data_IF_878757249043
#
_entry.id   IF_878757249043
#
_cell.length_a   1.000
_cell.length_b   1.000
_cell.length_c   1.000
_cell.angle_alpha   90.00
_cell.angle_beta   90.00
_cell.angle_gamma   90.00
#
_symmetry.space_group_name_H-M   'P 1'
#
loop_
_entity.id
_entity.type
_entity.pdbx_description
1 polymer ?
#
# COMPACT_ATOMS: atom_id res chain seq x y z
N UNK A 1 55.04 24.21 -7.00
CA UNK A 1 55.08 22.35 -7.00
C UNK A 1 53.58 22.02 -6.70
N UNK A 2 53.27 21.71 -8.00
CA UNK A 2 52.27 21.06 -7.89
C UNK A 2 52.19 19.34 -8.00
N UNK A 3 51.68 18.78 -7.49
CA UNK A 3 51.41 16.91 -7.69
C UNK A 3 49.92 17.00 -7.98
N UNK A 4 49.97 16.74 -9.21
CA UNK A 4 49.17 15.94 -9.97
C UNK A 4 48.92 14.86 -9.70
N UNK A 5 47.62 13.79 -9.58
CA UNK A 5 47.43 12.14 -9.74
C UNK A 5 46.47 12.32 -9.63
N UNK A 6 45.42 11.33 -10.23
CA UNK A 6 45.09 11.09 -11.53
C UNK A 6 43.27 10.92 -11.72
N UNK A 7 43.59 11.66 -12.61
CA UNK A 7 41.75 11.52 -13.80
C UNK A 7 42.29 10.15 -14.42
N UNK A 8 41.58 9.18 -14.89
CA UNK A 8 41.58 8.32 -16.28
C UNK A 8 40.29 7.86 -16.60
N UNK A 9 40.10 9.04 -17.89
CA UNK A 9 38.50 8.61 -18.65
C UNK A 9 39.40 6.92 -19.30
N UNK A 10 38.07 6.45 -19.64
CA UNK A 10 37.77 5.77 -21.28
C UNK A 10 36.54 5.16 -21.19
N UNK A 11 35.74 5.17 -22.29
CA UNK A 11 35.77 6.18 -23.64
C UNK A 11 33.89 6.05 -23.72
N UNK A 12 34.19 6.76 -25.25
CA UNK A 12 32.77 7.20 -26.25
C UNK A 12 32.65 5.83 -26.73
N UNK A 13 31.72 5.45 -27.35
CA UNK A 13 30.59 4.99 -28.23
C UNK A 13 29.70 5.58 -28.83
N UNK A 14 29.90 6.16 -30.12
CA UNK A 14 28.88 6.32 -30.67
C UNK A 14 28.17 5.47 -31.54
N UNK A 15 26.81 5.55 -31.74
CA UNK A 15 26.09 4.63 -32.43
C UNK A 15 24.90 3.71 -31.85
N UNK A 16 24.57 3.94 -31.92
CA UNK A 16 22.98 3.08 -32.33
C UNK A 16 21.81 3.09 -31.78
N UNK A 17 20.84 3.61 -32.40
CA UNK A 17 19.24 3.36 -32.11
C UNK A 17 18.77 2.30 -31.88
N UNK A 18 18.26 2.43 -30.51
CA UNK A 18 17.65 1.35 -29.71
C UNK A 18 16.89 1.76 -28.08
N UNK A 19 15.74 1.80 -28.70
CA UNK A 19 15.23 2.15 -26.87
C UNK A 19 15.43 0.69 -25.82
N UNK A 20 15.87 0.97 -24.89
CA UNK A 20 16.11 0.03 -23.90
C UNK A 20 16.13 1.02 -22.49
N UNK A 21 15.50 0.79 -21.43
CA UNK A 21 15.44 1.18 -20.25
C UNK A 21 16.97 0.90 -20.08
N UNK A 22 17.50 2.08 -19.33
CA UNK A 22 19.05 2.31 -19.28
C UNK A 22 19.37 2.07 -17.78
N UNK A 23 20.39 1.42 -17.68
CA UNK A 23 21.26 1.87 -16.25
C UNK A 23 21.40 3.03 -15.42
N UNK A 24 21.11 3.90 -16.05
CA UNK A 24 20.93 5.28 -15.68
C UNK A 24 19.49 5.48 -14.94
N UNK A 25 18.38 4.99 -15.42
CA UNK A 25 17.44 4.71 -14.30
C UNK A 25 17.47 4.27 -13.23
N UNK A 26 17.97 3.42 -13.55
CA UNK A 26 18.13 2.86 -12.02
C UNK A 26 19.14 3.25 -11.03
N UNK A 27 20.12 3.55 -11.61
CA UNK A 27 20.76 4.45 -10.52
C UNK A 27 20.75 5.85 -10.10
N UNK A 28 19.31 6.25 -11.04
CA UNK A 28 18.96 7.69 -10.16
C UNK A 28 17.89 7.37 -9.15
N UNK A 29 17.12 6.03 -8.94
CA UNK A 29 16.47 5.40 -8.56
C UNK A 29 17.65 5.24 -6.99
N UNK A 30 18.11 4.38 -7.47
CA UNK A 30 19.28 4.17 -5.81
C UNK A 30 20.11 5.27 -5.68
N UNK A 31 20.19 5.91 -6.34
CA UNK A 31 20.81 7.67 -5.07
C UNK A 31 19.56 8.82 -5.18
N UNK A 32 18.56 8.60 -5.23
CA UNK A 32 17.47 9.18 -4.84
C UNK A 32 16.75 8.71 -3.58
N UNK A 33 17.07 6.92 -3.27
CA UNK A 33 16.96 6.35 -2.00
C UNK A 33 18.24 6.52 -0.49
N UNK A 34 19.94 6.47 -1.48
CA UNK A 34 21.06 7.10 -0.96
C UNK A 34 21.29 8.42 -0.20
N UNK A 35 20.38 9.26 -0.36
CA UNK A 35 20.43 10.47 -0.34
C UNK A 35 20.47 11.06 1.09
N UNK A 36 20.99 12.05 1.75
CA UNK A 36 21.46 12.27 3.04
C UNK A 36 20.32 13.10 3.85
N UNK A 37 19.36 13.15 3.14
CA UNK A 37 17.83 13.71 4.04
C UNK A 37 17.27 12.32 4.10
N UNK A 38 17.43 11.09 3.75
CA UNK A 38 17.33 9.71 4.12
C UNK A 38 17.36 9.63 5.39
N UNK A 39 18.77 9.87 6.01
CA UNK A 39 19.23 9.24 7.33
C UNK A 39 19.07 10.21 7.80
N UNK A 40 19.10 11.40 7.98
CA UNK A 40 19.50 12.65 9.19
C UNK A 40 17.49 12.75 9.78
N UNK A 41 16.77 12.02 9.07
CA UNK A 41 15.05 12.32 9.66
C UNK A 41 14.75 11.25 10.89
N UNK A 42 15.01 10.39 11.13
CA UNK A 42 15.24 8.94 11.69
C UNK A 42 14.53 9.32 13.18
N UNK A 43 14.80 10.57 14.07
CA UNK A 43 14.83 10.91 15.24
C UNK A 43 13.06 11.49 15.79
N UNK A 44 12.26 12.09 14.58
CA UNK A 44 10.90 12.27 14.72
C UNK A 44 9.91 11.92 15.29
N UNK A 45 9.54 10.57 15.11
CA UNK A 45 8.47 9.83 15.33
C UNK A 45 8.23 8.82 16.59
N UNK A 46 8.14 9.94 17.31
CA UNK A 46 7.59 9.52 18.44
C UNK A 46 6.92 10.52 19.20
N UNK A 47 5.33 10.80 18.59
CA UNK A 47 4.18 11.17 19.06
C UNK A 47 3.31 11.57 17.86
N UNK A 48 2.32 10.69 18.06
CA UNK A 48 0.57 10.95 17.59
C UNK A 48 0.05 9.74 17.75
N UNK A 49 -0.54 9.92 19.13
CA UNK A 49 -1.51 8.55 19.27
C UNK A 49 -1.69 8.65 20.93
N UNK A 50 -2.33 10.14 21.49
CA UNK A 50 -2.79 9.63 22.61
C UNK A 50 -3.77 11.34 23.05
N UNK A 51 -4.80 11.17 22.50
CA UNK A 51 -5.81 11.64 22.84
C UNK A 51 -6.74 10.89 24.07
N UNK A 52 -6.38 11.15 25.35
CA UNK A 52 -6.96 10.95 26.85
C UNK A 52 -6.13 11.96 27.44
N UNK A 53 -7.31 12.73 27.96
CA UNK A 53 -6.87 13.92 29.34
C UNK A 53 -7.14 12.98 30.72
N UNK A 54 -6.04 12.41 31.22
CA UNK A 54 -6.37 12.42 32.74
C UNK A 54 -4.95 12.55 33.48
N UNK A 55 -4.47 13.10 34.04
CA UNK A 55 -3.46 13.58 34.88
C UNK A 55 -3.05 12.20 35.63
N UNK A 56 -1.75 11.79 35.83
CA UNK A 56 -0.68 11.51 37.06
C UNK A 56 0.53 10.89 36.21
N UNK A 57 1.35 11.87 37.07
CA UNK A 57 2.66 10.91 37.47
C UNK A 57 3.90 10.09 35.97
N UNK A 58 4.87 11.10 35.88
CA UNK A 58 5.76 10.71 35.15
C UNK A 58 6.71 9.24 35.61
N UNK A 59 6.46 8.45 35.67
CA UNK A 59 7.18 6.99 35.48
C UNK A 59 7.95 7.07 34.34
N UNK A 60 9.27 7.12 34.58
CA UNK A 60 10.59 6.40 33.10
C UNK A 60 9.84 5.00 32.91
N UNK A 61 9.29 5.50 31.52
CA UNK A 61 8.97 4.06 30.43
C UNK A 61 10.17 3.77 30.10
N UNK A 62 10.58 2.91 30.07
CA UNK A 62 11.82 2.25 29.46
C UNK A 62 11.18 1.88 27.59
N UNK A 63 11.44 3.16 27.10
CA UNK A 63 11.94 2.78 25.41
C UNK A 63 11.88 1.45 24.79
N UNK A 64 10.75 0.57 24.93
CA UNK A 64 10.66 -0.07 23.34
C UNK A 64 11.00 0.09 22.52
N UNK A 65 12.45 -0.24 22.01
CA UNK A 65 12.87 0.02 20.68
C UNK A 65 12.02 -1.07 19.83
N UNK A 66 10.80 -0.32 19.14
CA UNK A 66 10.02 -1.41 18.65
C UNK A 66 10.91 -0.73 16.88
N UNK A 67 11.90 -1.04 16.78
CA UNK A 67 12.92 -1.03 15.51
C UNK A 67 12.02 -1.48 15.03
N UNK A 68 10.68 -1.07 13.83
CA UNK A 68 10.42 -1.90 12.30
C UNK A 68 11.58 -2.26 12.05
N UNK A 69 11.88 -3.30 11.47
CA UNK A 69 13.21 -3.71 10.55
C UNK A 69 12.56 -2.89 8.85
N UNK A 70 13.20 -2.41 8.65
CA UNK A 70 13.20 -1.82 7.66
C UNK A 70 13.32 -2.56 6.26
N UNK A 71 12.31 -2.79 5.53
CA UNK A 71 11.77 -3.73 5.06
C UNK A 71 11.95 -2.97 3.51
N UNK A 72 12.73 -3.85 3.31
CA UNK A 72 13.83 -2.87 1.35
C UNK A 72 12.55 -3.93 0.79
N UNK A 73 11.89 -3.49 -0.01
CA UNK A 73 10.81 -4.27 -0.92
C UNK A 73 11.84 -4.41 -1.92
N UNK A 74 11.49 -5.40 -2.73
CA UNK A 74 12.94 -6.35 -3.97
C UNK A 74 11.48 -5.34 -5.36
N UNK A 75 12.40 -4.38 -5.56
CA UNK A 75 11.51 -4.03 -7.20
C UNK A 75 12.44 -4.56 -8.19
N UNK A 76 11.97 -4.95 -9.35
CA UNK A 76 12.68 -5.66 -10.55
C UNK A 76 12.22 -4.60 -11.42
N UNK A 77 12.84 -4.08 -12.52
CA UNK A 77 11.78 -3.35 -13.49
C UNK A 77 11.05 -4.71 -14.71
N UNK A 78 10.05 -4.00 -14.74
CA UNK A 78 9.35 -4.58 -15.43
C UNK A 78 9.16 -4.85 -16.94
N UNK A 79 9.24 -6.16 -17.05
CA UNK A 79 9.18 -6.61 -18.63
C UNK A 79 8.83 -6.17 -19.40
N UNK A 80 9.29 -6.21 -20.99
CA UNK A 80 8.58 -5.58 -22.45
C UNK A 80 7.62 -6.40 -22.12
N UNK A 81 7.55 -7.77 -22.04
CA UNK A 81 6.21 -8.38 -22.39
C UNK A 81 5.22 -8.28 -21.21
N UNK A 82 5.29 -7.87 -19.97
CA UNK A 82 4.35 -7.29 -19.41
C UNK A 82 3.88 -5.71 -19.73
N UNK A 83 2.30 -6.00 -19.54
CA UNK A 83 1.67 -4.94 -20.25
C UNK A 83 2.29 -3.57 -19.09
N UNK A 84 2.28 -2.52 -19.23
CA UNK A 84 2.73 -1.43 -18.40
C UNK A 84 2.39 0.38 -18.68
N UNK A 85 2.70 0.98 -17.92
CA UNK A 85 2.63 2.26 -18.49
C UNK A 85 4.03 2.93 -17.48
N UNK A 86 4.57 4.01 -18.22
CA UNK A 86 5.74 4.89 -18.45
C UNK A 86 5.10 6.02 -17.64
N UNK A 87 5.94 6.71 -16.59
CA UNK A 87 5.31 7.95 -16.45
C UNK A 87 6.51 9.07 -16.39
N UNK A 88 7.08 9.51 -17.19
CA UNK A 88 7.83 10.87 -16.49
C UNK A 88 7.68 11.85 -15.23
N UNK A 89 8.62 11.63 -14.31
CA UNK A 89 8.20 11.94 -12.91
C UNK A 89 8.40 13.51 -13.08
N UNK A 90 7.59 14.34 -12.49
CA UNK A 90 7.93 15.58 -12.40
C UNK A 90 7.86 16.20 -10.93
N UNK A 91 7.70 17.07 -10.31
CA UNK A 91 6.99 17.40 -9.16
C UNK A 91 5.66 17.60 -9.46
N UNK A 92 4.98 17.44 -10.09
CA UNK A 92 3.30 17.55 -10.13
C UNK A 92 2.96 16.21 -10.72
N UNK A 93 3.60 15.35 -11.18
CA UNK A 93 3.17 13.89 -11.28
C UNK A 93 2.81 12.93 -10.39
N UNK A 94 2.39 13.51 -9.40
CA UNK A 94 2.13 12.99 -7.76
C UNK A 94 0.92 13.38 -7.20
N UNK A 95 -0.18 12.04 -6.84
CA UNK A 95 -1.56 12.62 -6.62
C UNK A 95 -1.06 12.14 -5.26
N UNK A 96 -1.19 12.78 -4.43
CA UNK A 96 -0.76 12.26 -2.62
C UNK A 96 -2.62 12.21 -1.93
N UNK A 97 -2.67 11.16 -1.67
CA UNK A 97 -4.26 10.80 -0.87
C UNK A 97 -3.50 10.13 0.16
N UNK A 98 -4.64 10.71 1.83
CA UNK A 98 -4.46 9.90 3.37
C UNK A 98 -5.91 10.91 3.73
N UNK A 99 -6.22 9.95 5.08
CA UNK A 99 -6.85 10.26 5.81
C UNK A 99 -8.42 9.73 5.51
N UNK A 100 -9.36 9.70 6.40
CA UNK A 100 -10.72 8.74 6.54
C UNK A 100 -11.63 9.33 5.63
N UNK A 101 -11.30 10.85 5.62
CA UNK A 101 -12.18 11.30 4.78
C UNK A 101 -11.96 11.41 2.88
N UNK A 102 -10.58 10.93 2.55
CA UNK A 102 -10.44 11.24 1.06
C UNK A 102 -10.72 9.87 0.42
N UNK A 103 -11.77 9.58 -0.85
CA UNK A 103 -12.24 8.64 -1.35
C UNK A 103 -11.43 7.45 -1.61
N UNK A 104 -10.33 7.33 -1.56
CA UNK A 104 -9.45 6.34 -2.16
C UNK A 104 -8.63 5.42 -0.85
N UNK A 105 -8.88 6.20 0.34
CA UNK A 105 -8.72 5.37 1.30
C UNK A 105 -9.64 4.22 1.86
N UNK A 106 -9.19 3.30 2.24
CA UNK A 106 -10.58 2.12 2.41
C UNK A 106 -10.88 2.50 3.63
N UNK A 107 -10.73 3.58 4.65
CA UNK A 107 -11.70 3.76 5.84
C UNK A 107 -12.87 4.63 5.29
N UNK A 108 -12.47 5.38 4.13
CA UNK A 108 -13.60 6.04 3.55
C UNK A 108 -15.12 5.56 3.81
N UNK A 109 -16.00 6.52 4.14
CA UNK A 109 -17.39 5.58 4.49
C UNK A 109 -18.55 5.36 3.11
N UNK A 110 -18.69 4.47 2.30
CA UNK A 110 -20.12 4.56 1.50
C UNK A 110 -20.58 3.48 1.35
N UNK A 111 -21.59 2.88 1.51
CA UNK A 111 -22.23 1.60 1.39
C UNK A 111 -22.37 1.16 0.29
N UNK A 112 -21.70 -0.07 0.14
CA UNK A 112 -21.60 -1.07 -1.20
C UNK A 112 -21.43 -2.39 -0.81
N UNK A 113 -21.98 -3.12 -1.79
CA UNK A 113 -22.44 -4.84 -1.60
C UNK A 113 -21.23 -5.96 -2.15
N UNK A 114 -20.78 -6.68 -1.20
CA UNK A 114 -20.42 -7.61 -1.88
C UNK A 114 -20.63 -8.59 -1.45
N UNK A 115 -20.67 -9.88 -2.44
CA UNK A 115 -21.43 -10.81 -2.03
C UNK A 115 -22.54 -11.00 -1.36
N UNK A 116 -23.87 -10.16 -1.87
CA UNK A 116 -24.93 -9.89 -0.94
C UNK A 116 -24.93 -9.53 0.81
N UNK A 117 -23.64 -9.08 1.13
CA UNK A 117 -23.64 -8.20 2.64
C UNK A 117 -23.45 -6.93 2.23
N UNK A 118 -24.00 -5.86 3.20
CA UNK A 118 -23.63 -4.31 3.19
C UNK A 118 -22.66 -4.46 3.91
N UNK A 119 -21.57 -3.27 3.37
CA UNK A 119 -20.47 -2.80 3.90
C UNK A 119 -20.16 -1.41 3.93
N UNK A 120 -19.79 -0.65 5.39
CA UNK A 120 -19.97 0.65 5.30
C UNK A 120 -18.48 1.17 4.78
N UNK A 121 -17.44 0.40 4.58
CA UNK A 121 -16.02 0.96 3.92
C UNK A 121 -15.08 -0.63 3.78
N UNK A 122 -14.21 -0.07 3.06
CA UNK A 122 -13.36 -1.56 2.54
C UNK A 122 -12.50 -1.42 3.48
N UNK A 123 -12.21 -0.85 4.70
CA UNK A 123 -11.39 -1.55 6.06
C UNK A 123 -12.77 -2.25 6.71
N UNK A 124 -13.86 -2.14 6.96
CA UNK A 124 -14.81 -3.34 7.04
C UNK A 124 -15.14 -4.57 6.58
N UNK A 125 -14.72 -4.59 5.07
CA UNK A 125 -14.78 -5.70 4.84
C UNK A 125 -13.36 -6.43 4.85
N UNK A 126 -12.30 -5.58 4.38
CA UNK A 126 -10.65 -6.00 5.06
C UNK A 126 -10.56 -7.06 6.30
N UNK A 127 -10.82 -6.06 7.27
CA UNK A 127 -10.44 -6.59 8.56
C UNK A 127 -11.50 -7.69 9.24
N UNK A 128 -12.49 -7.96 8.87
CA UNK A 128 -13.56 -8.80 9.10
C UNK A 128 -12.92 -10.12 7.85
N UNK A 129 -12.52 -10.07 6.93
CA UNK A 129 -12.38 -11.17 6.37
C UNK A 129 -10.66 -11.09 6.95
N UNK A 130 -9.69 -10.48 7.30
CA UNK A 130 -8.68 -10.56 7.77
C UNK A 130 -8.84 -11.62 9.10
N UNK A 131 -9.72 -11.19 10.04
CA UNK A 131 -10.18 -12.17 10.76
C UNK A 131 -10.58 -13.76 10.70
N UNK A 132 -11.75 -13.24 9.82
CA UNK A 132 -12.74 -14.81 9.92
C UNK A 132 -11.45 -15.57 9.20
N UNK A 133 -10.05 -15.33 8.16
CA UNK A 133 -9.04 -16.06 7.40
C UNK A 133 -8.11 -16.79 8.39
N UNK A 134 -8.10 -15.99 9.17
CA UNK A 134 -6.34 -16.41 10.09
C UNK A 134 -7.04 -17.33 11.50
N UNK A 135 -8.35 -16.87 12.07
CA UNK A 135 -8.89 -17.28 13.06
C UNK A 135 -10.06 -18.36 13.19
N UNK A 136 -10.89 -18.22 11.91
CA UNK A 136 -11.72 -19.18 11.51
C UNK A 136 -13.34 -18.61 12.35
N UNK A 137 -13.10 -17.15 12.90
CA UNK A 137 -14.21 -16.70 13.53
C UNK A 137 -14.90 -15.60 12.72
N UNK A 138 -16.01 -15.63 12.82
CA UNK A 138 -17.36 -14.19 12.53
C UNK A 138 -17.51 -13.71 13.57
N UNK A 139 -17.13 -12.25 13.52
CA UNK A 139 -17.53 -11.37 14.04
C UNK A 139 -19.17 -10.39 14.48
N UNK A 140 -19.58 -10.71 15.04
CA UNK A 140 -20.98 -9.34 14.92
C UNK A 140 -20.56 -7.96 14.61
N UNK A 141 -19.55 -7.93 15.89
CA UNK A 141 -18.96 -6.49 15.95
C UNK A 141 -18.85 -5.44 14.91
N UNK A 142 -18.20 -6.13 13.85
CA UNK A 142 -17.76 -5.74 12.26
C UNK A 142 -19.05 -5.23 11.76
N UNK A 143 -20.51 -5.94 12.32
CA UNK A 143 -21.88 -5.36 11.34
C UNK A 143 -22.74 -4.14 13.04
N UNK A 144 -22.15 -4.56 13.80
CA UNK A 144 -23.21 -3.98 14.78
C UNK A 144 -22.99 -2.31 15.06
N UNK A 145 -22.42 -1.74 14.44
CA UNK A 145 -22.07 -0.44 14.36
C UNK A 145 -21.99 0.09 15.38
N UNK A 146 -21.27 -1.07 16.53
CA UNK A 146 -20.44 -0.68 17.83
C UNK A 146 -18.86 0.24 17.80
N UNK A 147 -18.43 0.02 16.22
CA UNK A 147 -17.07 0.39 15.66
C UNK A 147 -17.09 0.98 15.00
N UNK A 148 -16.33 2.20 14.67
CA UNK A 148 -16.15 2.83 13.56
C UNK A 148 -14.37 2.11 13.02
N UNK A 149 -13.56 1.76 14.25
CA UNK A 149 -11.81 1.65 14.01
C UNK A 149 -12.17 0.24 13.64
N UNK A 150 -12.12 -0.50 13.08
CA UNK A 150 -12.42 -2.20 12.44
C UNK A 150 -10.89 -2.58 12.34
N UNK A 151 -9.43 -1.33 12.15
CA UNK A 151 -8.67 -1.93 12.14
C UNK A 151 -7.99 -2.19 13.86
N UNK A 152 -8.42 -1.46 14.64
CA UNK A 152 -8.27 -1.87 16.59
C UNK A 152 -9.06 -2.97 16.93
N UNK A 153 -10.40 -2.93 16.45
CA UNK A 153 -11.16 -4.72 17.03
C UNK A 153 -10.83 -6.10 16.21
N UNK A 154 -10.12 -5.72 15.00
CA UNK A 154 -9.40 -6.83 14.51
C UNK A 154 -8.01 -6.96 14.94
N UNK A 155 -7.15 -5.77 15.17
CA UNK A 155 -6.08 -6.07 15.76
C UNK A 155 -6.34 -7.30 17.71
N UNK A 156 -7.45 -6.44 18.19
CA UNK A 156 -7.98 -7.47 19.14
C UNK A 156 -7.93 -8.46 19.34
N UNK A 157 -8.54 -9.26 18.41
CA UNK A 157 -10.13 -10.26 17.79
C UNK A 157 -8.65 -11.29 17.83
N UNK A 158 -7.94 -10.95 16.46
CA UNK A 158 -6.30 -11.64 16.42
C UNK A 158 -5.31 -11.93 17.35
N UNK A 159 -5.17 -11.23 18.68
CA UNK A 159 -4.74 -10.83 19.57
C UNK A 159 -5.01 -12.00 20.95
N UNK A 160 -6.42 -11.64 20.96
CA UNK A 160 -7.10 -13.14 21.89
C UNK A 160 -7.03 -14.50 21.19
N UNK A 161 -7.22 -14.54 19.69
CA UNK A 161 -6.60 -15.98 18.85
C UNK A 161 -5.45 -16.38 18.83
N UNK A 162 -4.42 -15.21 19.95
CA UNK A 162 -2.59 -15.53 19.49
C UNK A 162 -2.49 -15.91 18.58
N UNK A 163 -2.80 -15.58 17.57
CA UNK A 163 -2.31 -15.25 15.58
C UNK A 163 -0.78 -14.25 15.81
N UNK A 164 -0.35 -15.00 15.42
CA UNK A 164 1.75 -14.42 15.19
C UNK A 164 1.56 -13.33 14.00
N UNK A 165 2.19 -12.50 14.44
CA UNK A 165 2.55 -10.66 13.03
C UNK A 165 2.81 -11.48 12.01
N UNK A 166 4.08 -13.13 12.16
CA UNK A 166 4.27 -13.40 10.85
C UNK A 166 2.90 -13.67 9.83
N UNK A 167 2.13 -14.57 10.53
CA UNK A 167 1.03 -14.57 9.71
C UNK A 167 0.23 -13.87 8.92
N UNK A 168 -0.45 -12.46 10.11
CA UNK A 168 -0.99 -11.31 9.74
C UNK A 168 -0.19 -10.56 8.42
N UNK A 169 1.53 -10.56 8.49
CA UNK A 169 1.88 -10.09 7.22
C UNK A 169 1.95 -11.30 6.07
N UNK A 170 2.36 -12.55 6.53
CA UNK A 170 1.94 -13.33 4.98
C UNK A 170 0.67 -13.02 4.58
N UNK A 171 -0.44 -13.38 5.17
CA UNK A 171 -1.91 -12.60 4.61
C UNK A 171 -2.58 -11.47 4.21
N UNK A 172 -1.48 -10.50 4.51
CA UNK A 172 -1.24 -8.84 4.25
C UNK A 172 -0.95 -8.97 3.09
N UNK A 173 0.52 -9.67 2.63
CA UNK A 173 1.14 -9.06 0.93
C UNK A 173 0.43 -10.63 0.20
N UNK A 174 -0.29 -11.50 0.33
CA UNK A 174 -0.69 -12.61 -0.37
C UNK A 174 -2.42 -12.33 -0.23
N UNK A 175 -3.05 -12.77 0.63
CA UNK A 175 -4.81 -13.13 0.50
C UNK A 175 -5.25 -11.65 0.94
N UNK A 176 -4.63 -10.82 1.51
CA UNK A 176 -5.44 -9.32 1.61
C UNK A 176 -5.18 -8.32 0.36
N UNK A 177 -4.35 -8.96 -0.36
CA UNK A 177 -4.53 -8.19 -1.74
C UNK A 177 -5.44 -8.65 -2.25
N UNK A 178 -5.90 -9.76 -2.79
CA UNK A 178 -7.20 -10.44 -3.14
C UNK A 178 -8.51 -9.54 -2.51
N UNK A 179 -8.40 -9.78 -0.92
CA UNK A 179 -9.71 -8.83 -0.43
C UNK A 179 -9.37 -7.40 -0.99
N UNK A 180 -8.44 -6.78 -0.96
CA UNK A 180 -8.94 -5.51 -1.06
C UNK A 180 -8.70 -5.06 -2.76
N UNK A 181 -8.25 -6.09 -3.46
CA UNK A 181 -8.69 -6.09 -5.18
C UNK A 181 -10.62 -6.38 -5.48
N UNK A 182 -10.63 -6.95 -4.70
CA UNK A 182 -12.47 -7.43 -4.55
C UNK A 182 -13.23 -6.22 -4.51
N UNK A 183 -13.14 -5.64 -2.94
CA UNK A 183 -13.48 -4.77 -2.64
C UNK A 183 -13.62 -3.28 -3.13
N UNK A 184 -12.38 -2.83 -3.48
CA UNK A 184 -11.73 -1.75 -4.57
C UNK A 184 -13.22 -1.91 -5.89
N UNK A 185 -12.67 -2.78 -6.57
CA UNK A 185 -13.11 -3.00 -7.41
C UNK A 185 -15.26 -3.18 -7.62
N UNK A 186 -15.74 -4.10 -6.56
CA UNK A 186 -17.41 -3.54 -5.87
C UNK A 186 -17.91 -2.18 -5.64
N UNK A 187 -16.81 -1.36 -4.98
CA UNK A 187 -16.72 -0.02 -4.40
C UNK A 187 -17.12 0.80 -6.14
N UNK A 188 -16.14 1.02 -6.43
CA UNK A 188 -16.03 1.08 -7.73
C UNK A 188 -17.10 1.24 -9.07
N UNK A 189 -18.16 -0.24 -8.85
CA UNK A 189 -18.62 -0.32 -9.72
C UNK A 189 -20.29 0.60 -8.84
N UNK A 190 -20.64 0.62 -7.69
CA UNK A 190 -21.25 1.17 -7.33
C UNK A 190 -21.14 2.87 -6.50
N UNK A 191 -19.89 3.35 -6.16
CA UNK A 191 -19.46 4.75 -6.40
C UNK A 191 -19.20 5.30 -7.63
N UNK A 192 -20.38 6.47 -8.10
CA UNK A 192 -19.89 7.11 -9.22
C UNK A 192 -18.99 8.30 -8.29
N UNK A 193 -18.88 8.88 -7.42
CA UNK A 193 -18.15 9.91 -7.00
C UNK A 193 -16.66 9.25 -6.91
N UNK A 194 -16.49 8.16 -6.70
CA UNK A 194 -15.03 7.53 -6.88
C UNK A 194 -14.42 7.15 -8.09
N UNK A 195 -15.63 6.88 -9.08
CA UNK A 195 -15.37 6.55 -10.59
C UNK A 195 -14.87 7.93 -10.95
N UNK A 196 -15.41 9.22 -10.32
CA UNK A 196 -15.20 10.34 -10.98
C UNK A 196 -13.82 11.12 -10.33
N UNK A 197 -13.64 10.90 -9.32
CA UNK A 197 -12.20 11.29 -8.79
C UNK A 197 -11.18 10.36 -9.28
N UNK A 198 -11.41 9.42 -9.82
CA UNK A 198 -10.54 8.20 -10.13
C UNK A 198 -10.44 8.66 -11.65
N UNK A 199 -11.03 9.30 -12.43
CA UNK A 199 -10.79 9.88 -14.14
C UNK A 199 -10.40 10.90 -13.74
N UNK A 200 -10.84 11.79 -12.79
CA UNK A 200 -10.22 13.50 -12.57
C UNK A 200 -8.93 13.73 -12.24
N UNK A 201 -8.02 12.03 -11.76
CA UNK A 201 -6.78 11.97 -11.53
C UNK A 201 -5.78 12.27 -12.46
N UNK A 202 -6.27 11.92 -13.58
CA UNK A 202 -5.75 12.41 -15.30
C UNK A 202 -4.31 11.00 -14.87
N UNK A 203 -3.67 11.22 -15.59
CA UNK A 203 -2.37 10.56 -16.14
C UNK A 203 -1.39 10.43 -14.48
N UNK A 204 -1.62 11.19 -13.57
CA UNK A 204 -1.33 11.54 -12.07
C UNK A 204 -1.26 9.57 -11.65
N UNK A 205 0.51 9.73 -10.62
CA UNK A 205 0.71 8.81 -9.97
C UNK A 205 0.02 8.90 -8.89
N UNK A 206 -0.93 7.78 -8.29
CA UNK A 206 -1.92 7.77 -7.10
C UNK A 206 -0.93 7.36 -5.97
N UNK A 207 -0.91 8.09 -4.68
CA UNK A 207 -0.17 7.87 -3.61
C UNK A 207 -0.66 7.71 -2.41
N UNK A 208 -0.79 6.68 -1.80
CA UNK A 208 -1.29 6.44 -0.33
C UNK A 208 -0.34 7.01 0.67
N UNK A 209 0.05 8.45 1.05
CA UNK A 209 0.90 9.43 1.72
C UNK A 209 0.47 9.08 3.17
N UNK A 210 0.82 7.79 3.66
CA UNK A 210 0.58 7.40 5.09
C UNK A 210 1.93 6.89 5.77
N UNK A 211 2.79 7.17 6.93
CA UNK A 211 3.89 6.82 7.48
C UNK A 211 3.75 5.58 8.19
N UNK A 212 2.56 4.75 8.71
CA UNK A 212 2.31 3.75 9.19
C UNK A 212 1.60 2.81 8.42
N UNK A 213 2.21 2.84 7.21
CA UNK A 213 1.99 1.99 5.88
C UNK A 213 2.52 1.50 4.76
N UNK A 214 3.73 0.71 4.48
CA UNK A 214 4.72 0.85 3.93
C UNK A 214 4.53 -0.43 2.90
N UNK A 215 3.28 -1.43 2.60
CA UNK A 215 3.01 -2.09 1.95
C UNK A 215 1.98 -1.42 0.41
N UNK A 216 0.81 -0.99 1.51
CA UNK A 216 -0.09 -0.09 0.31
C UNK A 216 -0.48 0.79 0.16
N UNK A 217 0.69 1.68 1.28
CA UNK A 217 1.60 3.05 1.20
C UNK A 217 2.47 3.51 1.10
N UNK A 218 2.84 4.51 1.12
CA UNK A 218 4.35 5.09 0.66
C UNK A 218 5.32 4.78 1.94
N UNK A 219 4.80 4.47 3.21
CA UNK A 219 5.15 4.64 4.55
C UNK A 219 5.69 5.65 5.18
N UNK A 220 5.17 6.84 3.87
CA UNK A 220 5.51 8.46 3.93
C UNK A 220 4.45 8.90 3.97
N UNK A 221 4.81 10.54 4.53
CA UNK A 221 3.74 11.24 4.17
C UNK A 221 3.51 12.13 3.11
N UNK A 222 2.95 12.77 2.89
CA UNK A 222 2.61 13.83 1.57
C UNK A 222 4.29 14.77 1.13
N UNK A 223 4.30 15.23 1.93
CA UNK A 223 5.64 15.98 2.02
C UNK A 223 6.74 15.79 1.40
N UNK A 224 7.25 14.01 2.11
CA UNK A 224 8.28 13.69 1.71
C UNK A 224 8.16 13.03 0.67
N UNK A 225 6.88 12.12 0.15
CA UNK A 225 6.94 11.85 -1.61
C UNK A 225 6.86 12.95 -2.50
N UNK A 226 6.60 14.30 -2.12
CA UNK A 226 6.94 15.59 -3.09
C UNK A 226 8.40 15.70 -3.16
N UNK A 227 9.00 15.62 -1.59
CA UNK A 227 10.75 15.74 -2.16
C UNK A 227 10.96 14.55 -2.81
N UNK A 228 10.85 13.11 -3.05
CA UNK A 228 11.30 11.88 -3.57
C UNK A 228 10.53 12.21 -5.03
N UNK A 229 9.28 12.52 -5.69
CA UNK A 229 9.48 13.16 -6.93
C UNK A 229 10.33 14.43 -7.31
N UNK A 230 10.52 15.42 -6.76
CA UNK A 230 11.73 15.95 -7.24
C UNK A 230 12.99 15.80 -7.10
N UNK A 231 13.21 14.61 -6.53
CA UNK A 231 14.70 13.54 -6.66
C UNK A 231 15.11 13.59 -8.28
N UNK A 232 13.73 12.46 -8.47
CA UNK A 232 13.92 11.71 -10.01
C UNK A 232 13.61 12.83 -10.72
N UNK A 233 12.96 13.77 -10.30
CA UNK A 233 12.26 14.42 -11.79
C UNK A 233 13.76 15.59 -11.78
N UNK A 234 14.80 15.79 -11.13
CA UNK A 234 15.89 16.47 -11.26
C UNK A 234 17.16 15.27 -12.09
N UNK A 235 16.32 14.24 -12.19
CA UNK A 235 17.17 13.26 -13.10
C UNK A 235 16.64 12.70 -14.28
N UNK A 236 15.52 13.39 -14.23
CA UNK A 236 14.77 13.14 -15.53
C UNK A 236 14.32 12.20 -15.51
N UNK A 237 13.98 10.84 -14.49
CA UNK A 237 13.72 9.77 -14.12
C UNK A 237 12.12 9.62 -14.66
N UNK A 238 12.16 8.46 -15.65
CA UNK A 238 10.67 7.56 -15.44
C UNK A 238 10.46 6.56 -14.57
N UNK A 239 8.78 6.21 -14.30
CA UNK A 239 9.18 5.07 -13.55
C UNK A 239 7.85 4.08 -14.30
N UNK A 240 7.97 3.20 -14.40
CA UNK A 240 7.37 2.18 -15.07
C UNK A 240 6.40 0.77 -14.16
N UNK A 241 5.38 1.37 -14.73
CA UNK A 241 4.23 0.67 -13.23
C UNK A 241 3.45 -0.65 -14.24
N UNK A 242 3.28 -1.48 -13.56
CA UNK A 242 2.45 -2.86 -14.62
C UNK A 242 1.28 -2.73 -14.19
N UNK A 243 0.90 -2.63 -15.74
CA UNK A 243 -0.99 -2.65 -15.92
C UNK A 243 -1.60 -3.91 -15.94
N UNK A 244 -1.33 -4.65 -15.09
CA UNK A 244 -2.21 -5.88 -15.11
C UNK A 244 -3.38 -5.94 -13.90
N UNK A 245 -4.24 -6.42 -14.31
CA UNK A 245 -5.29 -6.80 -12.93
C UNK A 245 -6.00 -8.43 -13.38
N UNK A 246 -5.87 -9.09 -12.21
CA UNK A 246 -5.61 -8.37 -10.82
C UNK A 246 -3.96 -8.53 -10.94
N UNK A 247 -3.51 -7.68 -9.74
CA UNK A 247 -2.05 -7.83 -9.39
C UNK A 247 -2.23 -9.35 -8.16
N UNK A 248 -1.20 -9.63 -8.78
CA UNK A 248 -0.81 -11.19 -7.74
C UNK A 248 1.16 -10.50 -7.12
N UNK A 249 1.32 -11.49 -6.44
CA UNK A 249 2.52 -11.27 -5.84
C UNK A 249 3.98 -11.29 -6.72
N UNK A 250 3.71 -12.09 -7.84
CA UNK A 250 4.69 -12.11 -9.41
C UNK A 250 4.55 -10.66 -9.32
N UNK A 251 3.82 -9.88 -9.91
CA UNK A 251 3.35 -8.55 -10.24
C UNK A 251 3.47 -7.56 -9.63
N UNK A 252 3.24 -7.10 -8.37
CA UNK A 252 3.50 -6.57 -6.96
C UNK A 252 5.22 -6.28 -6.92
N UNK A 253 6.09 -7.27 -7.55
CA UNK A 253 7.76 -7.00 -7.36
C UNK A 253 8.38 -6.06 -7.98
N UNK A 254 7.49 -5.77 -9.33
CA UNK A 254 7.58 -4.69 -10.55
C UNK A 254 7.06 -3.19 -10.20
N UNK A 255 6.31 -3.26 -8.91
CA UNK A 255 6.14 -1.70 -8.79
C UNK A 255 6.75 -0.95 -8.31
N UNK A 256 7.11 0.06 -8.62
CA UNK A 256 8.15 0.62 -8.09
C UNK A 256 8.42 1.32 -6.36
N UNK A 257 8.95 1.41 -5.81
CA UNK A 257 9.23 1.77 -4.64
C UNK A 257 9.08 3.73 -4.39
N UNK A 258 8.16 3.70 -3.60
CA UNK A 258 7.77 5.34 -4.13
C UNK A 258 8.33 6.13 -1.96
N UNK A 259 8.52 6.63 -2.09
CA UNK A 259 9.70 7.02 -0.52
C UNK A 259 9.74 5.70 0.14
N UNK A 260 9.55 5.28 1.29
CA UNK A 260 9.76 3.90 1.94
C UNK A 260 9.11 2.50 1.57
N UNK A 261 7.88 3.09 0.50
CA UNK A 261 6.89 1.58 0.91
C UNK A 261 6.27 1.30 -0.62
N UNK A 262 5.75 0.26 -0.70
CA UNK A 262 5.54 -0.50 -1.97
C UNK A 262 4.18 0.42 -2.98
N UNK A 263 3.49 1.54 -2.34
CA UNK A 263 2.37 1.88 -2.68
C UNK A 263 1.29 1.33 -3.31
N UNK A 264 1.13 -0.26 -3.20
CA UNK A 264 0.14 -1.08 -4.06
C UNK A 264 -0.89 -0.37 -4.23
N UNK A 265 -1.76 0.24 -3.35
CA UNK A 265 -2.90 0.33 -3.45
C UNK A 265 -3.23 1.66 -4.62
N UNK A 266 -2.07 2.46 -4.56
CA UNK A 266 -1.77 3.60 -5.35
C UNK A 266 -2.13 2.66 -6.97
N UNK A 267 -0.75 2.01 -6.94
CA UNK A 267 -0.74 1.35 -8.43
C UNK A 267 -1.48 0.79 -8.55
N UNK A 268 -2.79 0.18 -7.99
CA UNK A 268 -4.26 -0.63 -8.04
C UNK A 268 -4.71 0.32 -8.09
N UNK A 269 -5.31 1.79 -7.86
CA UNK A 269 -6.16 2.60 -8.53
C UNK A 269 -5.69 3.26 -10.00
N UNK A 270 -4.38 3.27 -10.41
CA UNK A 270 -3.96 3.80 -11.76
C UNK A 270 -4.48 2.48 -12.61
N UNK A 271 -4.43 1.08 -12.38
CA UNK A 271 -4.49 0.00 -13.41
C UNK A 271 -5.78 0.37 -13.20
N UNK A 272 -6.75 0.56 -12.11
CA UNK A 272 -8.31 0.20 -12.09
C UNK A 272 -9.24 1.45 -12.98
N UNK A 273 -8.07 2.61 -13.02
CA UNK A 273 -8.31 4.05 -13.90
C UNK A 273 -8.44 3.90 -15.19
N UNK A 274 -7.26 2.80 -15.55
CA UNK A 274 -7.12 2.44 -17.10
C UNK A 274 -8.27 1.43 -17.77
N UNK A 275 -8.66 0.66 -16.71
CA UNK A 275 -9.62 -0.27 -17.22
C UNK A 275 -11.27 0.65 -16.98
N UNK A 276 -11.05 1.49 -16.31
CA UNK A 276 -12.14 2.65 -16.32
C UNK A 276 -12.64 3.43 -17.49
N UNK A 277 -11.05 3.90 -17.45
CA UNK A 277 -10.84 4.82 -18.69
C UNK A 277 -11.30 4.00 -20.34
N UNK A 278 -11.31 2.86 -20.52
CA UNK A 278 -11.37 1.48 -21.62
C UNK A 278 -12.35 1.34 -22.02
N UNK A 279 -13.32 1.53 -20.27
CA UNK A 279 -15.13 0.91 -20.46
C UNK A 279 -14.65 -0.65 -19.91
N UNK A 280 -13.62 -0.92 -19.27
CA UNK A 280 -12.98 -2.06 -19.00
C UNK A 280 -13.59 -2.74 -17.98
N UNK A 281 -14.16 -2.17 -17.02
CA UNK A 281 -14.31 -1.92 -15.55
C UNK A 281 -15.57 -3.54 -15.38
N UNK A 282 -16.83 -3.30 -16.38
CA UNK A 282 -17.80 -4.28 -15.79
C UNK A 282 -17.22 -5.54 -16.62
N UNK A 283 -16.22 -5.83 -17.49
CA UNK A 283 -15.82 -7.01 -17.72
C UNK A 283 -14.70 -7.95 -16.93
N UNK A 284 -14.05 -7.31 -15.90
CA UNK A 284 -13.19 -7.75 -14.36
C UNK A 284 -14.09 -8.51 -13.46
N UNK A 285 -13.88 -9.96 -13.98
CA UNK A 285 -15.03 -10.98 -13.47
C UNK A 285 -13.30 -11.57 -12.25
N UNK A 286 -13.53 -10.60 -10.76
CA UNK A 286 -12.35 -11.41 -9.73
C UNK A 286 -13.08 -11.99 -8.53
N UNK A 287 -12.87 -13.46 -8.92
CA UNK A 287 -13.19 -14.26 -8.04
C UNK A 287 -12.02 -14.82 -7.29
N UNK A 288 -11.96 -14.94 -5.91
CA UNK A 288 -10.69 -15.01 -4.98
C UNK A 288 -10.34 -16.36 -5.85
N UNK A 289 -8.83 -16.69 -5.60
CA UNK A 289 -8.13 -17.82 -6.07
C UNK A 289 -8.86 -18.50 -4.83
N UNK A 290 -8.93 -20.24 -4.95
CA UNK A 290 -9.46 -20.83 -3.73
C UNK A 290 -7.86 -21.00 -3.57
N UNK A 291 -7.94 -19.94 -1.84
CA UNK A 291 -6.63 -20.55 -1.05
C UNK A 291 -6.19 -22.03 -0.49
N UNK A 292 -5.44 -22.42 -0.90
CA UNK A 292 -4.82 -23.93 -0.39
C UNK A 292 -5.09 -23.56 1.33
N UNK A 293 -6.20 -24.63 1.80
CA UNK A 293 -6.17 -24.59 3.17
C UNK A 293 -4.80 -24.77 3.94
N UNK A 294 -4.75 -23.41 4.65
CA UNK A 294 -3.79 -23.97 5.56
C UNK A 294 -4.09 -24.42 7.01
N UNK A 295 -3.89 -25.42 6.61
CA UNK A 295 -3.95 -26.74 7.70
C UNK A 295 -3.38 -26.24 9.41
N UNK A 296 -4.83 -25.93 9.92
CA UNK A 296 -4.72 -25.47 11.41
C UNK A 296 -5.58 -26.38 12.11
N UNK A 297 -5.26 -27.40 12.54
CA UNK A 297 -6.13 -28.58 13.56
C UNK A 297 -7.68 -28.21 14.24
N UNK A 298 -8.38 -28.54 13.87
CA UNK A 298 -10.16 -28.67 15.00
C UNK A 298 -9.26 -28.51 16.03
N UNK A 299 -9.64 -27.25 16.71
CA UNK A 299 -10.36 -26.98 17.97
C UNK A 299 -11.75 -26.23 17.62
N UNK A 300 -13.13 -26.57 17.14
CA UNK A 300 -14.07 -26.01 17.45
C UNK A 300 -14.20 -25.44 19.05
N UNK A 301 -14.55 -24.35 19.64
CA UNK A 301 -15.04 -23.82 20.63
C UNK A 301 -16.02 -23.02 20.01
N UNK A 302 -16.89 -22.87 19.93
CA UNK A 302 -18.56 -22.25 20.04
C UNK A 302 -18.51 -20.92 21.61
N UNK A 303 -18.00 -20.21 20.96
CA UNK A 303 -18.43 -18.96 22.06
C UNK A 303 -19.59 -18.08 21.62
N UNK A 304 -20.70 -18.98 22.01
CA UNK A 304 -22.07 -17.98 22.32
C UNK A 304 -22.11 -17.30 23.70
N UNK A 305 -21.75 -16.06 23.27
CA UNK A 305 -21.60 -14.95 24.90
C UNK A 305 -23.70 -14.83 24.61
N UNK A 306 -23.89 -15.81 25.57
CA UNK A 306 -25.42 -15.25 25.86
C UNK A 306 -25.67 -13.96 26.68
N UNK A 307 -26.31 -13.32 26.16
CA UNK A 307 -26.59 -11.63 26.76
C UNK A 307 -27.47 -12.83 28.02
N UNK A 308 -27.19 -12.03 29.20
CA UNK A 308 -28.06 -12.13 30.51
C UNK A 308 -28.15 -10.91 31.49
N UNK A 309 -29.36 -10.55 31.49
CA UNK A 309 -30.10 -9.88 32.67
C UNK A 309 -29.55 -8.41 32.78
#
# INVERSE_FOLDING_TARGET
MDNFRVVRNFGEYAGNEGYATSLADQRAVARAAAAPWYTSHMNMYEDFGQGGRYGMQRYPMKQRNIRRQHIQYPYSPVPDNVPHKEISVTSNSCFCFHGYANIFTLQHRFDFIIDGETYKSIDQYYQQQKVKDLTGISSGKFTDGSTRDYSSLARELLRQASIKRSDVESWRTGRGLDVIQKAILEKLRQCQDMRNALTSTGDKILVQSFGGDDYYGSGTPAKYVKDWCSGIEKNKGSLKFPMVFPLTEEYVKYIPVIGKGKNVLGALFMILREKLNNSQLDDLNFSFSKSASVGGGQTGMDFTVDSNS
#
